data_IF_891588580913
#
_entry.id   IF_891588580913
#
_cell.length_a   1.000
_cell.length_b   1.000
_cell.length_c   1.000
_cell.angle_alpha   90.00
_cell.angle_beta   90.00
_cell.angle_gamma   90.00
#
_symmetry.space_group_name_H-M   'P 1'
#
loop_
_entity.id
_entity.type
_entity.pdbx_description
1 polymer ?
#
# COMPACT_ATOMS: atom_id res chain seq x y z
N UNK A 1 -49.97 -12.45 -34.24
CA UNK A 1 -48.80 -11.96 -34.52
C UNK A 1 -48.37 -11.22 -33.43
N UNK A 2 -47.21 -11.33 -33.31
CA UNK A 2 -46.56 -11.20 -31.71
C UNK A 2 -45.90 -9.92 -31.52
N UNK A 3 -46.57 -9.35 -30.32
CA UNK A 3 -46.30 -7.92 -29.75
C UNK A 3 -44.86 -8.55 -28.43
N UNK A 4 -44.80 -9.60 -28.42
CA UNK A 4 -43.87 -9.79 -27.24
C UNK A 4 -42.38 -10.28 -27.90
N UNK A 5 -42.10 -9.66 -29.17
CA UNK A 5 -40.74 -10.18 -29.52
C UNK A 5 -40.02 -8.83 -29.08
N UNK A 6 -40.80 -7.70 -29.58
CA UNK A 6 -40.06 -6.02 -29.50
C UNK A 6 -39.41 -5.79 -28.46
N UNK A 7 -40.08 -6.40 -27.30
CA UNK A 7 -39.47 -5.64 -25.65
C UNK A 7 -37.97 -6.69 -24.76
N UNK A 8 -37.71 -8.04 -25.75
CA UNK A 8 -36.70 -8.79 -25.57
C UNK A 8 -35.41 -8.22 -26.16
N UNK A 9 -35.61 -7.58 -27.33
CA UNK A 9 -34.55 -6.65 -28.18
C UNK A 9 -33.69 -5.70 -27.59
N UNK A 10 -34.58 -4.80 -26.76
CA UNK A 10 -34.69 -3.55 -26.21
C UNK A 10 -33.41 -3.65 -24.96
N UNK A 11 -33.27 -5.12 -24.57
CA UNK A 11 -32.58 -5.27 -23.36
C UNK A 11 -30.97 -5.46 -23.34
N UNK A 12 -30.74 -6.15 -24.72
CA UNK A 12 -29.68 -6.50 -24.98
C UNK A 12 -28.63 -5.45 -25.24
N UNK A 13 -28.77 -3.65 -25.07
CA UNK A 13 -27.41 -2.93 -25.03
C UNK A 13 -27.41 -2.89 -23.89
N UNK A 14 -27.63 -2.98 -22.42
CA UNK A 14 -27.14 -3.02 -21.52
C UNK A 14 -26.55 -4.09 -20.83
N UNK A 15 -26.28 -5.24 -21.25
CA UNK A 15 -25.21 -5.84 -21.09
C UNK A 15 -23.75 -5.81 -21.38
N UNK A 16 -23.68 -5.26 -22.57
CA UNK A 16 -22.47 -4.88 -23.15
C UNK A 16 -21.36 -3.92 -22.41
N UNK A 17 -22.13 -2.79 -22.53
CA UNK A 17 -21.60 -1.36 -21.46
C UNK A 17 -20.90 -1.67 -20.57
N UNK A 18 -21.30 -3.04 -19.85
CA UNK A 18 -20.51 -2.99 -18.21
C UNK A 18 -19.18 -4.19 -18.11
N UNK A 19 -18.63 -4.57 -19.25
CA UNK A 19 -17.60 -5.33 -19.37
C UNK A 19 -16.36 -4.28 -19.75
N UNK A 20 -16.71 -3.30 -20.18
CA UNK A 20 -15.51 -2.11 -20.81
C UNK A 20 -15.35 -0.86 -19.20
N UNK A 21 -16.61 -1.18 -18.38
CA UNK A 21 -16.20 -0.18 -17.30
C UNK A 21 -15.30 -1.10 -16.16
N UNK A 22 -15.15 -2.53 -15.87
CA UNK A 22 -14.44 -3.43 -15.44
C UNK A 22 -13.03 -3.05 -15.44
N UNK A 23 -12.94 -3.11 -16.73
CA UNK A 23 -11.29 -3.41 -17.33
C UNK A 23 -10.50 -2.01 -17.29
N UNK A 24 -10.88 -0.74 -17.43
CA UNK A 24 -10.68 0.73 -17.27
C UNK A 24 -10.47 0.93 -15.73
N UNK A 25 -11.73 0.22 -14.56
CA UNK A 25 -11.30 0.88 -13.26
C UNK A 25 -9.87 -0.22 -12.81
N UNK A 26 -9.80 -1.42 -13.06
CA UNK A 26 -8.88 -2.05 -12.69
C UNK A 26 -7.49 -1.97 -13.01
N UNK A 27 -7.89 -1.55 -14.82
CA UNK A 27 -6.22 -0.53 -15.07
C UNK A 27 -6.00 0.43 -14.36
N UNK A 28 -7.12 1.55 -14.02
CA UNK A 28 -7.05 2.30 -13.23
C UNK A 28 -6.29 2.16 -11.76
N UNK A 29 -6.74 1.17 -11.07
CA UNK A 29 -6.41 1.13 -9.78
C UNK A 29 -4.99 0.23 -9.68
N UNK A 30 -4.76 -0.54 -10.50
CA UNK A 30 -3.23 -0.89 -10.65
C UNK A 30 -2.35 -0.14 -10.66
N UNK A 31 -2.60 1.10 -11.78
CA UNK A 31 -2.09 2.59 -11.88
C UNK A 31 -1.95 2.75 -10.74
N UNK A 32 -2.54 2.71 -10.10
CA UNK A 32 -2.80 4.04 -8.86
C UNK A 32 -2.03 3.11 -7.67
N UNK A 33 -2.58 2.30 -7.55
CA UNK A 33 -2.04 1.54 -6.58
C UNK A 33 -0.36 0.71 -6.36
N UNK A 34 -0.15 0.70 -7.16
CA UNK A 34 1.43 -0.02 -7.47
C UNK A 34 2.42 0.46 -7.30
N UNK A 35 3.08 2.04 -7.86
CA UNK A 35 3.37 2.78 -8.02
C UNK A 35 3.95 2.97 -6.46
N UNK A 36 2.85 3.14 -5.82
CA UNK A 36 2.73 3.44 -4.32
C UNK A 36 3.29 2.65 -3.22
N UNK A 37 2.93 1.51 -3.76
CA UNK A 37 3.24 0.28 -2.74
C UNK A 37 4.50 0.03 -3.51
N UNK A 38 5.34 0.03 -4.45
CA UNK A 38 6.58 -0.34 -4.84
C UNK A 38 7.06 0.70 -3.70
N UNK A 39 6.87 2.19 -4.01
CA UNK A 39 7.50 3.46 -3.20
C UNK A 39 8.13 3.09 -1.86
N UNK A 40 6.49 2.13 -1.54
CA UNK A 40 6.92 2.40 -0.08
C UNK A 40 7.35 1.09 0.84
N UNK A 41 7.89 -0.10 -0.10
CA UNK A 41 8.61 -0.83 -0.38
C UNK A 41 10.41 -0.39 -0.01
N UNK A 42 10.63 0.30 -0.93
CA UNK A 42 11.66 0.74 -1.10
C UNK A 42 12.30 2.08 -0.18
N UNK A 43 11.19 2.50 0.66
CA UNK A 43 11.21 3.41 1.61
C UNK A 43 11.47 2.97 2.76
N UNK A 44 10.78 1.67 3.27
CA UNK A 44 10.91 1.22 4.52
C UNK A 44 12.06 0.56 4.84
N UNK A 45 12.88 0.09 3.50
CA UNK A 45 14.08 -0.48 3.73
C UNK A 45 15.30 0.13 3.73
N UNK A 46 15.37 1.55 3.16
CA UNK A 46 15.81 2.67 3.35
C UNK A 46 16.04 3.17 4.70
N UNK A 47 14.85 3.30 5.37
CA UNK A 47 14.52 4.08 6.75
C UNK A 47 14.94 2.83 8.15
N UNK A 48 14.93 1.70 7.63
CA UNK A 48 15.68 1.20 8.58
C UNK A 48 17.06 0.32 8.42
N UNK A 49 17.12 1.16 7.35
CA UNK A 49 19.19 1.31 6.97
C UNK A 49 19.52 2.63 7.94
N UNK A 50 18.99 3.74 8.09
CA UNK A 50 18.71 5.10 8.62
C UNK A 50 18.82 4.85 9.98
N UNK A 51 17.67 3.85 10.89
CA UNK A 51 17.88 3.55 12.05
C UNK A 51 19.02 3.07 12.55
N UNK A 52 18.99 1.81 11.62
CA UNK A 52 20.71 1.44 11.98
C UNK A 52 22.06 1.98 12.45
N UNK A 53 21.49 2.86 11.65
CA UNK A 53 23.48 4.61 11.60
C UNK A 53 22.46 5.65 12.51
N UNK A 54 21.78 5.38 13.46
CA UNK A 54 21.14 6.48 14.30
C UNK A 54 20.55 8.02 13.80
N UNK A 55 20.18 7.45 12.76
CA UNK A 55 19.33 8.82 12.01
C UNK A 55 18.22 9.38 12.53
N UNK A 56 17.80 8.50 13.43
CA UNK A 56 16.45 8.77 14.48
C UNK A 56 16.69 9.21 15.90
N UNK A 57 18.03 8.96 16.29
CA UNK A 57 18.58 9.51 17.27
C UNK A 57 18.38 11.15 17.69
N UNK A 58 17.43 11.04 18.82
CA UNK A 58 17.19 12.35 19.34
C UNK A 58 18.44 12.84 19.79
N UNK A 59 18.86 13.81 19.42
CA UNK A 59 20.67 14.78 19.92
C UNK A 59 21.39 13.99 19.11
N UNK A 60 21.37 13.48 18.13
CA UNK A 60 22.46 13.61 16.75
C UNK A 60 22.43 15.30 16.32
N UNK A 61 23.76 15.59 16.58
CA UNK A 61 24.19 16.72 15.88
C UNK A 61 24.31 16.44 14.35
N UNK A 62 23.28 15.96 13.21
CA UNK A 62 22.67 15.65 12.21
C UNK A 62 22.07 16.63 11.27
N UNK A 63 21.83 17.49 12.04
CA UNK A 63 22.00 18.71 11.51
C UNK A 63 22.58 19.67 10.49
N UNK A 64 22.19 19.30 9.15
CA UNK A 64 22.44 20.17 7.95
C UNK A 64 22.48 19.50 6.56
N UNK A 65 21.36 18.83 6.22
CA UNK A 65 21.74 18.04 4.67
C UNK A 65 20.58 17.67 4.35
N UNK A 66 19.94 16.58 5.09
CA UNK A 66 18.77 16.30 4.57
C UNK A 66 17.55 16.65 5.38
N UNK A 67 16.62 17.18 5.25
CA UNK A 67 15.07 16.60 5.88
C UNK A 67 15.37 15.63 5.91
N UNK A 68 15.48 14.90 7.34
CA UNK A 68 14.74 14.37 7.70
C UNK A 68 13.35 13.85 7.73
N UNK A 69 12.95 13.12 6.71
CA UNK A 69 11.12 12.89 6.59
C UNK A 69 10.75 12.73 7.69
N UNK A 70 9.88 13.24 8.48
CA UNK A 70 9.27 12.73 9.54
C UNK A 70 8.36 11.84 10.26
N UNK A 71 8.93 10.65 10.33
CA UNK A 71 7.35 9.48 10.93
C UNK A 71 6.60 9.99 10.32
N UNK A 72 5.80 10.85 11.69
CA UNK A 72 4.41 11.22 11.34
C UNK A 72 3.76 11.45 9.43
N UNK A 73 5.05 12.32 9.08
CA UNK A 73 4.34 12.72 7.93
C UNK A 73 4.51 11.23 6.60
N UNK A 74 5.63 9.98 6.71
CA UNK A 74 5.04 8.80 6.72
C UNK A 74 3.82 8.49 7.09
N UNK A 75 3.50 8.28 8.07
CA UNK A 75 1.88 8.00 8.30
C UNK A 75 1.20 8.73 7.81
N UNK A 76 1.13 10.08 7.65
CA UNK A 76 0.22 10.67 6.88
C UNK A 76 -0.58 10.31 5.18
N UNK A 77 0.89 9.78 4.85
CA UNK A 77 1.00 9.37 3.51
C UNK A 77 0.78 7.78 3.34
N UNK A 78 0.91 6.98 4.04
CA UNK A 78 0.30 6.00 3.75
C UNK A 78 -1.41 5.62 4.48
N UNK A 79 -1.59 6.23 5.48
CA UNK A 79 -3.32 6.87 5.45
C UNK A 79 -3.29 6.53 3.80
N UNK A 80 -3.44 7.86 3.69
CA UNK A 80 -3.31 8.22 2.47
C UNK A 80 -3.69 6.86 1.10
N UNK A 81 -2.43 6.37 1.41
CA UNK A 81 -2.03 5.26 0.22
C UNK A 81 -3.06 4.18 0.92
N UNK A 82 -3.20 3.41 1.90
CA UNK A 82 -4.43 2.84 2.39
C UNK A 82 -5.91 3.08 1.99
N UNK A 83 -5.87 4.74 1.81
CA UNK A 83 -7.38 5.08 1.83
C UNK A 83 -7.77 4.80 0.52
N UNK A 84 -6.49 5.43 -0.57
CA UNK A 84 -6.71 5.13 -1.82
C UNK A 84 -7.25 3.50 -2.09
N UNK A 85 -6.19 2.25 -1.73
CA UNK A 85 -6.40 1.08 -2.08
C UNK A 85 -8.01 0.47 -1.30
N UNK A 86 -8.76 0.83 -0.28
CA UNK A 86 -10.26 0.73 0.05
C UNK A 86 -10.97 1.59 -1.12
N UNK A 87 -10.86 2.27 -1.07
CA UNK A 87 -11.85 3.32 -2.17
C UNK A 87 -11.68 3.59 -3.33
N UNK A 88 -10.95 3.16 -3.92
CA UNK A 88 -10.68 3.19 -5.39
C UNK A 88 -11.91 2.41 -5.86
N UNK A 89 -12.80 2.14 -6.97
CA UNK A 89 -13.22 1.73 -7.52
C UNK A 89 -12.28 0.50 -8.17
N UNK A 90 -12.95 -1.33 -8.14
CA UNK A 90 -11.84 -1.86 -8.78
C UNK A 90 -12.88 -3.45 -9.12
N UNK A 91 -12.88 -3.68 -9.81
CA UNK A 91 -13.63 -5.19 -10.00
C UNK A 91 -13.36 -6.54 -9.32
N UNK A 92 -13.83 -7.98 -8.88
CA UNK A 92 -13.70 -8.55 -8.28
C UNK A 92 -12.46 -8.99 -8.07
N UNK A 93 -11.86 -9.54 -9.54
CA UNK A 93 -10.48 -9.88 -9.70
C UNK A 93 -9.26 -8.98 -8.85
N UNK A 94 -9.31 -7.55 -8.47
CA UNK A 94 -8.22 -6.68 -7.62
C UNK A 94 -8.51 -7.33 -6.39
N UNK A 95 -9.72 -8.05 -5.86
CA UNK A 95 -10.05 -8.37 -4.42
C UNK A 95 -8.84 -8.88 -3.67
N UNK A 96 -8.03 -9.90 -3.64
CA UNK A 96 -7.10 -10.29 -3.12
C UNK A 96 -5.95 -9.27 -3.04
N UNK A 97 -5.64 -8.71 -4.69
CA UNK A 97 -4.95 -7.59 -4.66
C UNK A 97 -5.02 -6.17 -3.41
N UNK A 98 -6.13 -5.62 -3.21
CA UNK A 98 -6.59 -4.87 -2.39
C UNK A 98 -6.18 -5.24 -0.83
N UNK A 99 -6.95 -6.27 -0.45
CA UNK A 99 -6.36 -6.98 0.74
C UNK A 99 -4.73 -7.02 0.94
N UNK A 100 -4.46 -7.84 0.43
CA UNK A 100 -2.51 -7.66 0.41
C UNK A 100 -2.29 -6.35 0.61
N UNK A 101 -2.51 -5.54 0.26
CA UNK A 101 -2.27 -4.49 -0.13
C UNK A 101 -2.42 -3.42 1.24
N UNK A 102 -3.86 -3.38 1.58
CA UNK A 102 -4.20 -3.22 2.81
C UNK A 102 -3.43 -3.65 4.34
N UNK A 103 -3.28 -4.49 4.60
CA UNK A 103 -2.56 -5.58 5.33
C UNK A 103 -0.79 -5.01 5.48
N UNK A 104 -0.69 -4.41 4.11
CA UNK A 104 1.16 -4.23 4.06
C UNK A 104 0.74 -2.80 4.81
N UNK A 105 0.05 -1.91 4.12
CA UNK A 105 -0.07 -0.41 4.95
C UNK A 105 -0.58 -0.23 6.33
N UNK A 106 -1.26 -1.14 6.45
CA UNK A 106 -1.57 -1.41 7.93
C UNK A 106 -0.20 -1.74 9.00
N UNK A 107 0.42 -3.18 8.67
CA UNK A 107 1.49 -2.92 9.27
C UNK A 107 2.45 -1.56 9.18
N UNK A 108 3.10 -1.36 7.77
CA UNK A 108 3.71 -0.57 7.94
C UNK A 108 3.45 1.00 8.81
N UNK A 109 2.45 1.56 8.76
CA UNK A 109 1.29 2.53 9.49
C UNK A 109 2.08 2.04 11.09
N UNK A 110 1.77 0.67 11.94
CA UNK A 110 2.07 0.21 12.87
C UNK A 110 3.86 0.08 13.00
N UNK A 111 4.76 0.24 11.52
CA UNK A 111 6.31 0.48 12.38
C UNK A 111 6.22 1.64 12.48
N UNK A 112 5.83 2.85 11.33
CA UNK A 112 6.10 3.95 11.67
C UNK A 112 5.78 4.87 12.93
N UNK A 113 4.59 4.24 13.12
CA UNK A 113 4.24 4.94 15.04
C UNK A 113 4.93 3.96 16.07
N UNK A 114 5.78 3.14 15.64
CA UNK A 114 6.99 2.68 16.81
C UNK A 114 8.43 3.55 16.42
N UNK A 115 8.46 3.56 15.37
CA UNK A 115 9.63 4.89 14.57
C UNK A 115 9.31 6.17 15.56
N UNK A 116 8.37 6.97 15.31
CA UNK A 116 8.38 7.68 16.16
C UNK A 116 8.39 8.07 17.84
N UNK A 117 7.67 6.56 17.95
CA UNK A 117 8.13 6.77 19.68
C UNK A 117 9.38 6.13 20.18
N UNK A 118 9.87 5.90 19.14
CA UNK A 118 11.68 5.72 19.67
C UNK A 118 12.24 6.81 19.05
N UNK A 119 11.86 7.58 17.59
CA UNK A 119 12.80 9.25 17.94
C UNK A 119 12.45 10.26 18.91
N UNK A 120 11.10 10.29 19.49
CA UNK A 120 10.61 10.96 20.56
C UNK A 120 10.97 10.20 21.82
N UNK A 121 12.21 9.02 22.21
CA UNK A 121 12.09 8.75 23.57
C UNK A 121 13.48 9.13 23.66
N UNK A 122 13.52 9.81 25.40
CA UNK A 122 14.81 10.16 25.72
C UNK A 122 15.68 9.40 26.73
N UNK A 123 14.63 8.07 26.79
CA UNK A 123 15.04 6.90 27.84
C UNK A 123 15.75 6.00 27.14
N UNK A 124 17.01 5.67 27.43
CA UNK A 124 17.79 4.10 26.84
C UNK A 124 17.41 3.64 26.84
N UNK A 125 16.92 2.89 27.72
CA UNK A 125 16.28 1.45 27.90
C UNK A 125 14.80 1.11 27.01
N UNK A 126 14.02 2.17 27.12
CA UNK A 126 12.95 2.05 26.03
C UNK A 126 13.12 2.44 24.65
N UNK A 127 14.34 3.04 24.48
CA UNK A 127 14.95 3.08 23.21
C UNK A 127 15.41 2.05 22.13
N UNK A 128 16.16 0.67 23.35
CA UNK A 128 16.67 -0.91 22.71
C UNK A 128 15.36 -1.10 22.64
N UNK A 129 14.17 -1.29 23.67
CA UNK A 129 13.34 -2.08 23.43
C UNK A 129 12.48 -1.94 22.04
N UNK A 130 12.37 -0.02 22.11
CA UNK A 130 11.91 0.14 20.79
C UNK A 130 12.63 -0.67 19.39
N UNK A 131 13.70 -0.30 19.30
CA UNK A 131 14.98 -0.62 18.61
C UNK A 131 14.80 -2.35 17.79
N UNK A 132 14.29 -3.10 18.56
CA UNK A 132 14.06 -4.39 18.91
C UNK A 132 13.18 -4.54 18.30
N UNK A 133 11.96 -3.83 18.73
CA UNK A 133 10.27 -3.97 18.13
C UNK A 133 10.36 -3.44 16.25
N UNK A 134 11.20 -2.50 15.99
CA UNK A 134 11.48 -1.95 14.92
C UNK A 134 11.75 -3.12 14.36
N UNK A 135 13.08 -3.42 14.89
CA UNK A 135 13.26 -5.00 13.91
C UNK A 135 12.81 -6.02 13.60
N UNK A 136 11.98 -5.92 14.43
CA UNK A 136 11.07 -7.21 14.24
C UNK A 136 9.82 -7.42 13.55
N UNK A 137 9.28 -5.92 13.56
CA UNK A 137 8.54 -5.33 12.23
C UNK A 137 8.85 -5.34 11.51
N UNK A 138 9.93 -4.74 10.96
CA UNK A 138 10.74 -4.77 9.56
C UNK A 138 10.74 -6.36 9.03
N UNK A 139 11.03 -7.40 9.96
CA UNK A 139 11.20 -8.57 9.44
C UNK A 139 10.25 -9.10 9.19
N UNK A 140 8.85 -8.80 9.38
CA UNK A 140 7.73 -9.32 9.54
C UNK A 140 7.49 -8.60 7.68
N UNK A 141 7.66 -6.98 7.87
CA UNK A 141 7.30 -6.70 6.80
C UNK A 141 7.92 -6.82 5.61
N UNK A 142 9.26 -7.24 5.22
CA UNK A 142 10.07 -7.36 4.29
C UNK A 142 9.80 -8.96 3.67
N UNK A 143 8.75 -9.54 4.20
CA UNK A 143 8.68 -10.80 3.40
C UNK A 143 6.92 -10.57 2.73
N UNK A 144 6.14 -9.87 3.09
CA UNK A 144 5.23 -9.40 2.18
C UNK A 144 5.32 -8.57 0.87
N UNK A 145 6.00 -8.37 0.86
CA UNK A 145 5.87 -7.81 -0.82
C UNK A 145 6.25 -9.02 -2.11
N UNK A 146 6.28 -9.67 -1.54
CA UNK A 146 6.50 -11.07 -2.50
C UNK A 146 5.01 -11.58 -2.60
N UNK A 147 4.34 -11.47 -1.52
CA UNK A 147 2.87 -12.09 -1.36
C UNK A 147 1.98 -11.34 -2.21
N UNK A 148 1.82 -9.74 -2.20
CA UNK A 148 1.84 -8.75 -2.97
C UNK A 148 1.60 -8.70 -4.59
N UNK A 149 2.95 -8.77 -4.53
CA UNK A 149 3.27 -8.87 -6.14
C UNK A 149 2.51 -10.07 -6.90
N UNK A 150 2.72 -11.15 -6.10
CA UNK A 150 1.58 -12.69 -6.74
C UNK A 150 0.65 -12.30 -6.88
N UNK A 151 -0.52 -11.23 -5.50
CA UNK A 151 -1.75 -10.96 -5.60
C UNK A 151 -1.88 -9.99 -6.84
N UNK A 152 -0.92 -9.00 -6.99
CA UNK A 152 -1.04 -8.48 -8.74
C UNK A 152 -0.80 -9.28 -9.92
N UNK A 153 0.00 -9.78 -9.89
CA UNK A 153 0.05 -10.97 -11.12
C UNK A 153 -1.25 -11.84 -11.06
N UNK A 154 -1.55 -12.29 -10.17
CA UNK A 154 -3.35 -12.83 -10.57
C UNK A 154 -4.15 -12.44 -11.08
N UNK A 155 -4.27 -10.75 -10.29
CA UNK A 155 -5.19 -9.82 -10.80
C UNK A 155 -5.16 -9.55 -12.17
N UNK A 156 -3.59 -9.20 -12.65
CA UNK A 156 -3.41 -8.63 -13.95
C UNK A 156 -3.93 -9.82 -15.26
N UNK A 157 -3.57 -10.72 -14.85
CA UNK A 157 -3.47 -12.12 -15.83
C UNK A 157 -5.20 -12.53 -15.70
N UNK A 158 -6.06 -12.25 -14.59
CA UNK A 158 -7.43 -12.30 -14.74
C UNK A 158 -8.63 -11.32 -15.40
N UNK A 159 -8.02 -10.29 -15.25
CA UNK A 159 -8.86 -8.62 -16.13
C UNK A 159 -7.93 -8.40 -17.11
N UNK A 160 -6.91 -9.45 -17.65
CA UNK A 160 -6.78 -9.15 -18.95
C UNK A 160 -5.80 -7.74 -18.87
N UNK A 161 -5.57 -7.62 -18.09
CA UNK A 161 -4.50 -5.88 -17.59
C UNK A 161 -4.12 -5.70 -18.87
N UNK A 162 -3.09 -4.93 -19.27
CA UNK A 162 -1.49 -5.04 -19.94
C UNK A 162 -0.31 -5.44 -18.51
N UNK A 163 0.76 -6.32 -19.19
CA UNK A 163 1.72 -6.50 -18.35
C UNK A 163 2.75 -6.43 -18.82
#
# INVERSE_FOLDING_TARGET
>A
MNKTLLAVLALLPLALAACDASSSSDFRYNEVVTPAFLHNVQRIDRDMRRLSKGDFDSGGAVAATRAVESPAGHIVELEHDLNQVQQLPHGEDAGRYASSLSRYYELQIGYYQQLRRYAESSDKARKEALAQELDDAYQALRVLPDQVLAAQKQFVERADLPH
#
